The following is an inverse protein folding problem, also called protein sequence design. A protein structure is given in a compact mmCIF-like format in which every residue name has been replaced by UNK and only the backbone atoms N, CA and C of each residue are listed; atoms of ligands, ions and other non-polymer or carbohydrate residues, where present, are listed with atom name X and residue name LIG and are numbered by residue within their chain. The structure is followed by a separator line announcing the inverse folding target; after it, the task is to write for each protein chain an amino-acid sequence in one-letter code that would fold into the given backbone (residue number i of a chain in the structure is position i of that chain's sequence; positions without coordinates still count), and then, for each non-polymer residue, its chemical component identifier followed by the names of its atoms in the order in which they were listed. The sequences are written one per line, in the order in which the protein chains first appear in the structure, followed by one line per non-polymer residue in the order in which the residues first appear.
data_IF_583249555458
#
_entry.id   IF_583249555458
#
_cell.length_a   1.000
_cell.length_b   1.000
_cell.length_c   1.000
_cell.angle_alpha   90.00
_cell.angle_beta   90.00
_cell.angle_gamma   90.00
#
_symmetry.space_group_name_H-M   'P 1'
#
loop_
_entity.id
_entity.type
_entity.pdbx_description
1 polymer ?
#
# COMPACT_ATOMS: atom_id res chain seq x y z
N UNK A 1 -7.70 -0.08 -17.87
CA UNK A 1 -6.76 -0.32 -19.00
C UNK A 1 -5.52 0.52 -19.99
N UNK A 2 -5.19 1.04 -18.63
CA UNK A 2 -4.33 2.55 -19.40
C UNK A 2 -2.43 2.67 -18.50
N UNK A 3 -2.51 1.86 -17.72
CA UNK A 3 -0.73 2.24 -16.68
C UNK A 3 -0.39 0.91 -16.83
N UNK A 4 0.50 0.90 -17.92
CA UNK A 4 2.00 -0.24 -18.00
C UNK A 4 2.49 0.18 -16.41
N UNK A 5 2.64 1.07 -16.09
CA UNK A 5 3.17 1.63 -14.66
C UNK A 5 2.31 1.10 -13.28
N UNK A 6 1.42 0.91 -14.02
CA UNK A 6 0.13 0.57 -12.71
C UNK A 6 0.35 -1.07 -12.22
N UNK A 7 0.70 -1.89 -13.53
CA UNK A 7 0.80 -3.08 -13.00
C UNK A 7 2.56 -3.83 -12.64
N UNK A 8 3.31 -2.82 -13.12
CA UNK A 8 5.00 -2.70 -12.38
C UNK A 8 4.98 -2.88 -11.52
N UNK A 9 4.12 -1.52 -10.80
CA UNK A 9 3.70 -0.68 -9.28
C UNK A 9 3.27 -2.07 -8.53
N UNK A 10 2.08 -2.57 -8.64
CA UNK A 10 1.51 -3.88 -8.53
C UNK A 10 2.22 -5.11 -8.30
N UNK A 11 3.01 -5.61 -8.98
CA UNK A 11 3.75 -6.72 -9.25
C UNK A 11 4.97 -6.60 -8.17
N UNK A 12 5.70 -5.16 -7.85
CA UNK A 12 6.72 -4.53 -7.12
C UNK A 12 5.84 -4.86 -5.30
N UNK A 13 4.80 -4.18 -5.48
CA UNK A 13 4.60 -4.23 -4.46
C UNK A 13 4.34 -5.85 -3.38
N UNK A 14 3.66 -6.84 -4.70
CA UNK A 14 3.59 -8.39 -4.41
C UNK A 14 5.28 -9.00 -4.00
N UNK A 15 6.12 -8.37 -4.39
CA UNK A 15 7.43 -9.23 -4.50
C UNK A 15 7.60 -8.42 -3.08
N UNK A 16 7.52 -7.30 -2.79
CA UNK A 16 7.36 -6.85 -1.28
C UNK A 16 6.89 -7.47 -0.37
N UNK A 17 5.54 -8.21 -0.22
CA UNK A 17 4.96 -8.79 0.23
C UNK A 17 5.22 -9.98 0.35
N UNK A 18 5.83 -10.86 -0.55
CA UNK A 18 6.27 -12.12 -0.62
C UNK A 18 7.78 -12.18 -0.16
N UNK A 19 8.72 -11.19 -0.08
CA UNK A 19 10.23 -11.35 0.25
C UNK A 19 10.50 -10.44 1.59
N UNK A 20 9.74 -9.33 1.98
CA UNK A 20 9.73 -8.16 2.82
C UNK A 20 9.13 -8.29 3.74
N UNK A 21 7.67 -8.91 3.71
CA UNK A 21 7.02 -8.93 4.44
C UNK A 21 7.16 -9.93 5.81
N UNK A 22 7.51 -11.29 5.55
CA UNK A 22 7.84 -11.93 6.66
C UNK A 22 8.86 -11.31 6.84
N UNK A 23 10.20 -11.13 6.41
CA UNK A 23 11.16 -10.24 6.79
C UNK A 23 10.74 -9.05 8.83
N UNK A 24 9.70 -8.89 8.32
CA UNK A 24 9.15 -7.80 9.11
C UNK A 24 8.76 -7.69 11.11
N UNK A 25 8.85 -9.32 10.49
CA UNK A 25 8.41 -9.56 12.42
C UNK A 25 7.61 -9.53 12.96
N UNK A 26 7.62 -8.39 14.13
CA UNK A 26 6.17 -8.08 14.53
C UNK A 26 5.71 -6.24 14.59
N UNK A 27 6.56 -5.73 13.25
CA UNK A 27 6.04 -4.48 13.01
C UNK A 27 4.65 -4.89 12.01
N UNK A 28 3.53 -4.60 12.69
CA UNK A 28 2.11 -4.52 11.51
C UNK A 28 1.71 -2.97 11.60
N UNK A 29 1.88 -2.67 10.23
CA UNK A 29 0.61 -1.57 9.86
C UNK A 29 -0.70 -1.63 10.57
N UNK A 30 -0.53 -0.66 11.56
CA UNK A 30 -1.85 -0.01 12.45
C UNK A 30 -2.78 0.24 11.60
N UNK A 31 -3.17 0.32 9.96
CA UNK A 31 -4.32 0.51 9.50
C UNK A 31 -5.27 -0.98 9.06
N UNK A 32 -6.48 -1.16 8.50
CA UNK A 32 -7.07 -2.15 7.59
C UNK A 32 -7.47 -1.36 6.65
N UNK A 33 -7.66 -2.10 5.40
CA UNK A 33 -6.64 -2.84 4.74
C UNK A 33 -5.30 -2.92 5.43
N UNK A 34 -4.07 -3.25 5.15
CA UNK A 34 -2.31 -2.59 4.90
C UNK A 34 -2.40 -1.64 4.22
N UNK A 35 -1.28 -1.09 4.53
CA UNK A 35 -0.62 -0.50 3.70
C UNK A 35 -0.13 -0.45 2.07
N UNK A 36 0.36 -1.73 2.00
CA UNK A 36 0.67 -2.58 1.22
C UNK A 36 -0.28 -2.86 0.24
N UNK A 37 -1.88 -3.10 0.68
CA UNK A 37 -3.04 -3.78 0.14
C UNK A 37 -3.60 -2.46 -0.39
N UNK A 38 -3.83 -1.42 0.34
CA UNK A 38 -4.08 -0.37 0.38
C UNK A 38 -3.51 0.27 -0.94
N UNK A 39 -2.32 0.15 -1.18
CA UNK A 39 -1.64 0.79 -2.35
C UNK A 39 -2.05 0.21 -3.76
N UNK A 40 -1.94 -1.35 -3.38
CA UNK A 40 -2.68 -2.36 -4.26
C UNK A 40 -4.31 -1.92 -5.14
N UNK A 41 -5.05 -1.35 -4.52
CA UNK A 41 -6.39 -0.78 -4.40
C UNK A 41 -6.16 0.13 -4.95
N UNK A 42 -5.31 1.25 -4.32
CA UNK A 42 -5.26 2.60 -4.73
C UNK A 42 -4.70 2.70 -6.63
N UNK A 43 -4.14 1.59 -6.70
CA UNK A 43 -3.19 1.60 -7.93
C UNK A 43 -4.48 1.11 -8.97
N UNK A 44 -5.31 0.08 -8.64
CA UNK A 44 -5.80 -0.14 -9.22
C UNK A 44 -7.17 0.49 -9.55
N UNK A 45 -7.58 1.21 -8.69
CA UNK A 45 -8.61 2.23 -8.76
C UNK A 45 -8.43 4.10 -9.46
N UNK A 46 -7.22 3.90 -9.31
CA UNK A 46 -7.17 5.75 -9.65
C UNK A 46 -6.01 5.26 -10.46
N UNK A 47 -5.09 4.32 -10.93
CA UNK A 47 -4.22 4.37 -11.84
C UNK A 47 -2.89 4.56 -11.10
N UNK A 48 -1.41 4.12 -11.63
CA UNK A 48 -0.61 4.50 -11.06
C UNK A 48 0.21 5.61 -10.15
N UNK A 49 -0.14 6.68 -10.98
CA UNK A 49 0.42 8.30 -10.32
C UNK A 49 -0.80 8.76 -9.31
N UNK A 50 -2.28 8.60 -9.08
CA UNK A 50 -2.65 9.00 -8.46
C UNK A 50 -3.05 7.93 -6.94
N UNK A 51 -2.97 6.63 -7.75
CA UNK A 51 -2.96 6.02 -6.50
C UNK A 51 -1.67 5.91 -5.62
N UNK A 52 -0.51 5.96 -6.39
CA UNK A 52 0.69 6.07 -5.80
C UNK A 52 1.26 7.19 -4.86
N UNK A 53 0.45 8.29 -5.06
CA UNK A 53 0.32 9.66 -4.25
C UNK A 53 -0.43 9.18 -3.01
N UNK A 54 -1.34 8.87 -2.86
CA UNK A 54 -2.44 8.29 -1.25
C UNK A 54 -1.57 7.25 -0.91
N UNK A 55 -1.09 6.23 -1.80
CA UNK A 55 -0.65 5.24 -0.94
C UNK A 55 1.10 5.43 -0.11
N UNK A 56 1.51 6.41 -0.61
CA UNK A 56 2.91 7.13 -0.16
C UNK A 56 2.03 7.91 1.03
N UNK A 57 1.20 8.94 0.65
CA UNK A 57 0.91 9.87 2.02
C UNK A 57 0.36 8.81 2.96
N UNK A 58 -0.08 7.26 2.72
CA UNK A 58 -0.83 6.58 3.84
C UNK A 58 0.59 6.28 4.61
N UNK A 59 1.53 5.48 3.75
CA UNK A 59 2.90 5.30 4.54
C UNK A 59 4.06 6.52 5.22
N UNK A 60 3.85 7.38 4.84
CA UNK A 60 4.15 8.67 5.91
C UNK A 60 3.47 8.67 6.97
N UNK A 61 2.32 8.07 6.97
CA UNK A 61 1.43 8.18 8.47
C UNK A 61 1.18 6.90 8.99
N UNK A 62 2.20 5.81 8.21
CA UNK A 62 2.19 4.60 9.38
C UNK A 62 3.28 4.30 9.94
N UNK A 63 2.98 4.67 11.28
CA UNK A 63 3.60 4.43 12.27
C UNK A 63 3.42 4.02 13.70
N UNK A 64 4.12 3.14 14.57
CA UNK A 64 3.23 2.29 15.64
C UNK A 64 2.41 3.80 16.90
N UNK A 65 3.18 4.77 16.19
CA UNK A 65 1.80 5.75 16.94
C UNK A 65 0.75 6.21 16.68
N UNK A 66 0.46 5.81 15.69
CA UNK A 66 -0.64 6.28 14.88
C UNK A 66 -1.80 5.42 15.40
N UNK A 67 -3.12 6.53 15.35
CA UNK A 67 -4.32 5.72 15.90
C UNK A 67 -4.78 4.46 15.05
N UNK A 68 -4.00 4.09 13.96
CA UNK A 68 -4.27 3.47 12.90
C UNK A 68 -6.03 3.24 12.80
N UNK A 69 -6.74 2.00 12.30
CA UNK A 69 -8.28 2.11 12.05
C UNK A 69 -8.29 1.60 10.78
N UNK A 70 -9.93 1.85 10.28
CA UNK A 70 -10.16 1.16 9.39
C UNK A 70 -10.05 2.34 8.16
N UNK A 71 -9.77 2.39 7.16
CA UNK A 71 -9.13 3.52 5.87
C UNK A 71 -9.92 2.80 4.56
N UNK A 72 -10.29 2.63 3.90
CA UNK A 72 -10.90 2.17 2.51
C UNK A 72 -10.01 3.12 1.68
N UNK A 73 -9.85 2.83 0.41
CA UNK A 73 -9.55 3.41 -0.61
C UNK A 73 -10.90 4.33 -1.12
N UNK A 74 -10.59 5.62 -1.07
CA UNK A 74 -11.54 6.46 -1.33
C UNK A 74 -12.29 6.11 -3.05
#
# INVERSE_FOLDING_TARGET
MKDAAGHVMIRGIRLYQQYLSPLKGNIRCPYMPSCSQYAIEAVQKYGAVKGGLLASWRILRCNPLSKGGIDPVP
#
